data_IF_177392212567
#
_entry.id   IF_177392212567
#
_cell.length_a   1.000
_cell.length_b   1.000
_cell.length_c   1.000
_cell.angle_alpha   90.00
_cell.angle_beta   90.00
_cell.angle_gamma   90.00
#
_symmetry.space_group_name_H-M   'P 1'
#
loop_
_entity.id
_entity.type
_entity.pdbx_description
1 polymer ?
#
# COMPACT_ATOMS: atom_id res chain seq x y z
N UNK A 1 -31.58 27.76 -10.58
CA UNK A 1 -30.16 27.92 -11.14
C UNK A 1 -29.04 28.62 -9.84
N UNK A 2 -28.47 27.60 -9.29
CA UNK A 2 -27.13 27.56 -8.56
C UNK A 2 -26.30 26.51 -8.73
N UNK A 3 -24.86 26.62 -9.39
CA UNK A 3 -24.53 25.79 -9.87
C UNK A 3 -24.30 24.46 -9.01
N UNK A 4 -24.01 22.82 -9.23
CA UNK A 4 -23.44 21.44 -8.84
C UNK A 4 -22.12 22.14 -8.55
N UNK A 5 -21.85 21.85 -6.81
CA UNK A 5 -21.04 21.86 -6.62
C UNK A 5 -20.30 20.72 -6.97
N UNK A 6 -18.91 20.35 -8.03
CA UNK A 6 -18.73 19.03 -8.29
C UNK A 6 -18.07 18.66 -7.09
N UNK A 7 -18.60 17.07 -7.21
CA UNK A 7 -17.91 16.05 -6.20
C UNK A 7 -16.64 15.91 -6.66
N UNK A 8 -15.44 16.37 -6.69
CA UNK A 8 -14.11 15.88 -6.83
C UNK A 8 -14.48 14.07 -6.87
N UNK A 9 -14.35 14.15 -8.22
CA UNK A 9 -14.60 12.56 -8.63
C UNK A 9 -13.48 11.93 -7.69
N UNK A 10 -13.93 11.41 -6.92
CA UNK A 10 -12.83 10.30 -6.16
C UNK A 10 -12.59 8.69 -7.38
N UNK A 11 -11.43 9.04 -7.63
CA UNK A 11 -10.55 8.13 -8.93
C UNK A 11 -10.66 7.42 -8.19
N UNK A 12 -11.31 6.30 -7.61
CA UNK A 12 -11.13 5.61 -7.14
C UNK A 12 -11.14 4.00 -8.13
N UNK A 13 -10.01 4.61 -8.53
CA UNK A 13 -9.48 3.32 -9.47
C UNK A 13 -8.24 2.55 -8.28
N UNK A 14 -9.39 1.70 -7.41
CA UNK A 14 -8.30 0.59 -6.46
C UNK A 14 -7.19 -0.07 -7.52
N UNK A 15 -6.31 0.05 -7.22
CA UNK A 15 -4.99 -0.59 -7.86
C UNK A 15 -4.83 -1.77 -6.94
N UNK A 16 -4.08 -2.69 -7.71
CA UNK A 16 -3.25 -3.90 -7.24
C UNK A 16 -1.66 -3.63 -6.81
N UNK A 17 -1.52 -4.34 -5.75
CA UNK A 17 -0.01 -4.31 -5.15
C UNK A 17 0.45 -5.84 -4.82
N UNK A 18 1.83 -5.72 -4.87
CA UNK A 18 2.24 -7.00 -4.61
C UNK A 18 3.05 -6.27 -3.26
N UNK A 19 3.37 -7.26 -1.92
CA UNK A 19 4.61 -6.74 -1.48
C UNK A 19 5.26 -8.11 -1.06
N UNK A 20 6.49 -7.87 -1.09
CA UNK A 20 8.25 -8.55 -1.20
C UNK A 20 8.89 -8.16 0.32
N UNK A 21 9.25 -8.97 0.56
CA UNK A 21 10.43 -8.58 1.46
C UNK A 21 11.99 -8.70 1.19
N UNK A 22 12.42 -7.97 1.53
CA UNK A 22 14.00 -7.34 1.24
C UNK A 22 14.42 -8.76 0.55
N UNK A 23 15.37 -8.91 -0.41
CA UNK A 23 15.89 -9.78 -1.01
C UNK A 23 14.92 -10.67 -1.71
N UNK A 24 13.65 -10.70 -1.95
CA UNK A 24 12.96 -12.06 -2.22
C UNK A 24 12.37 -11.71 -3.46
N UNK A 25 12.49 -12.49 -3.88
CA UNK A 25 11.31 -12.48 -5.43
C UNK A 25 10.21 -13.11 -5.37
N UNK A 26 9.93 -13.72 -4.52
CA UNK A 26 8.48 -14.16 -4.07
C UNK A 26 7.51 -13.05 -3.30
N UNK A 27 6.65 -12.67 -3.77
CA UNK A 27 5.42 -11.85 -3.24
C UNK A 27 5.03 -12.72 -2.09
N UNK A 28 5.20 -11.64 -0.39
CA UNK A 28 4.64 -12.29 0.80
C UNK A 28 3.11 -12.02 0.72
N UNK A 29 2.50 -11.07 0.33
CA UNK A 29 1.38 -10.58 0.28
C UNK A 29 0.91 -9.77 -1.15
N UNK A 30 -0.74 -10.14 -1.21
CA UNK A 30 -1.23 -9.58 -2.70
C UNK A 30 -2.36 -8.38 -1.66
N UNK A 31 -2.44 -7.11 -2.34
CA UNK A 31 -3.62 -6.38 -2.10
C UNK A 31 -4.35 -6.49 -3.23
N UNK A 32 -5.55 -6.25 -2.79
CA UNK A 32 -6.44 -6.60 -3.34
C UNK A 32 -7.46 -5.54 -4.06
N UNK A 33 -6.81 -3.91 -3.06
CA UNK A 33 -7.35 -2.74 -3.34
C UNK A 33 -5.83 -2.25 -1.89
N UNK A 34 -5.94 -1.08 -2.69
CA UNK A 34 -4.68 -0.25 -2.44
C UNK A 34 -5.21 1.39 -2.87
N UNK A 35 -4.80 2.49 -1.63
CA UNK A 35 -5.65 3.49 -1.89
C UNK A 35 -3.78 4.53 -1.13
N UNK A 36 -3.45 4.99 -2.37
CA UNK A 36 -2.47 6.24 -1.96
C UNK A 36 -2.76 7.27 -1.50
N UNK A 37 -2.26 7.99 -0.30
CA UNK A 37 -3.00 8.90 0.22
C UNK A 37 -1.84 9.82 0.56
N UNK A 38 -2.12 11.07 0.27
CA UNK A 38 -0.55 12.06 1.01
C UNK A 38 -1.04 13.08 1.90
N UNK A 39 -0.08 12.68 3.00
CA UNK A 39 -0.81 13.25 4.59
C UNK A 39 -0.15 15.25 3.91
N UNK A 40 -0.72 15.98 4.68
CA UNK A 40 -0.24 17.81 3.87
C UNK A 40 1.31 17.81 5.13
N UNK A 41 1.23 19.38 5.48
CA UNK A 41 2.31 20.04 5.91
C UNK A 41 3.54 19.22 6.82
N UNK A 42 2.44 18.50 8.30
CA UNK A 42 3.38 18.77 9.23
C UNK A 42 4.02 16.84 9.12
N UNK A 43 4.25 16.34 8.17
CA UNK A 43 4.60 15.25 7.97
C UNK A 43 5.49 15.20 6.61
N UNK A 44 7.20 16.23 6.56
CA UNK A 44 7.66 16.38 5.53
C UNK A 44 8.66 15.32 5.36
N UNK A 45 9.01 14.70 6.10
CA UNK A 45 10.18 13.66 5.78
C UNK A 45 9.46 12.34 4.85
N UNK A 46 7.90 12.03 4.94
CA UNK A 46 7.01 11.34 4.69
C UNK A 46 6.20 11.32 4.46
N UNK A 47 5.38 11.85 3.43
CA UNK A 47 4.28 12.12 3.23
C UNK A 47 3.31 11.15 3.35
N UNK A 48 3.70 10.12 2.47
CA UNK A 48 2.95 9.19 1.36
C UNK A 48 2.66 8.11 2.65
N UNK A 49 1.40 7.34 2.32
CA UNK A 49 1.21 6.69 3.45
C UNK A 49 0.07 5.43 2.25
N UNK A 50 0.01 4.46 2.40
CA UNK A 50 -0.83 3.10 1.72
C UNK A 50 -1.64 2.48 2.61
N UNK A 51 -2.51 2.83 1.77
CA UNK A 51 -4.03 1.94 2.41
C UNK A 51 -3.91 1.02 2.00
N UNK A 52 -4.51 -0.20 2.48
CA UNK A 52 -4.65 -1.82 1.78
C UNK A 52 -5.59 -2.55 2.45
N UNK A 53 -6.09 -2.89 1.74
CA UNK A 53 -7.29 -4.20 1.55
C UNK A 53 -6.89 -5.47 1.55
N UNK A 54 -7.11 -6.92 1.19
CA UNK A 54 -6.32 -8.20 1.33
C UNK A 54 -7.33 -8.76 1.90
N UNK A 55 -7.60 -10.26 1.10
CA UNK A 55 -8.62 -11.54 1.21
C UNK A 55 -8.08 -12.30 2.58
N UNK A 56 -6.12 -11.84 2.22
CA UNK A 56 -5.10 -12.66 2.58
C UNK A 56 -3.91 -11.73 3.30
N UNK A 57 -3.64 -11.32 4.55
CA UNK A 57 -2.05 -10.67 4.30
C UNK A 57 -1.29 -11.70 4.11
N UNK A 58 -1.12 -12.55 4.34
CA UNK A 58 0.16 -13.39 3.94
C UNK A 58 -0.38 -14.69 2.76
N UNK A 59 0.18 -14.66 1.58
CA UNK A 59 0.17 -15.88 0.61
C UNK A 59 1.50 -16.39 0.86
N UNK A 60 1.08 -17.06 2.11
CA UNK A 60 2.28 -18.28 2.24
C UNK A 60 2.30 -18.54 4.14
N UNK A 61 3.53 -19.14 4.44
CA UNK A 61 3.75 -18.93 5.59
C UNK A 61 4.55 -17.67 6.26
N UNK A 62 4.54 -16.39 5.76
CA UNK A 62 5.33 -15.52 6.01
C UNK A 62 4.26 -14.62 6.25
N UNK A 63 4.34 -14.58 8.00
CA UNK A 63 3.39 -13.19 8.80
C UNK A 63 4.12 -11.82 8.46
N UNK A 64 3.33 -11.58 7.62
CA UNK A 64 4.29 -9.73 7.50
C UNK A 64 4.41 -8.84 8.77
N UNK A 65 3.78 -9.41 9.51
CA UNK A 65 3.73 -8.40 11.12
C UNK A 65 4.70 -9.03 11.90
N UNK A 66 5.32 -9.80 11.53
CA UNK A 66 6.52 -10.38 12.59
C UNK A 66 8.45 -9.49 11.68
N UNK A 67 8.25 -8.61 10.51
CA UNK A 67 8.93 -7.76 9.49
C UNK A 67 8.47 -6.58 9.62
N UNK A 68 7.23 -6.27 10.15
CA UNK A 68 6.78 -4.93 10.22
C UNK A 68 7.76 -3.75 10.77
N UNK A 69 9.10 -3.63 11.39
CA UNK A 69 10.26 -3.31 11.62
C UNK A 69 11.42 -3.26 10.21
N UNK A 70 11.31 -3.92 9.35
CA UNK A 70 12.01 -4.05 8.02
C UNK A 70 11.44 -3.66 7.10
N UNK A 71 12.26 -2.47 6.67
CA UNK A 71 11.75 -2.41 4.75
C UNK A 71 11.62 -3.35 3.82
N UNK A 72 10.48 -3.29 3.59
CA UNK A 72 9.59 -4.05 2.36
C UNK A 72 9.30 -3.70 1.02
N UNK A 73 9.37 -4.14 0.13
CA UNK A 73 9.49 -3.10 -1.63
C UNK A 73 7.67 -3.86 -1.65
N UNK A 74 7.07 -2.60 -2.29
CA UNK A 74 5.65 -2.35 -2.51
C UNK A 74 6.08 -2.46 -4.04
N UNK A 75 5.65 -3.40 -5.07
CA UNK A 75 5.09 -3.27 -6.34
C UNK A 75 3.63 -2.80 -6.74
N UNK A 76 3.19 -1.83 -7.41
CA UNK A 76 1.86 -1.32 -8.18
C UNK A 76 1.84 -2.10 -8.95
N UNK A 77 0.35 -2.64 -9.42
CA UNK A 77 -0.08 -2.82 -11.01
C UNK A 77 0.27 -1.83 -11.94
N UNK A 78 0.58 -0.28 -12.03
CA UNK A 78 0.96 0.36 -12.47
C UNK A 78 2.31 0.87 -13.04
N UNK A 79 2.71 -0.57 -12.39
CA UNK A 79 4.55 -0.75 -12.54
C UNK A 79 5.50 0.12 -11.75
N UNK A 80 4.79 1.29 -11.19
CA UNK A 80 5.78 1.72 -10.02
C UNK A 80 5.97 0.81 -8.68
N UNK A 81 7.17 1.14 -7.88
CA UNK A 81 7.59 0.50 -6.86
C UNK A 81 7.75 1.53 -6.06
N UNK A 82 7.89 0.91 -4.23
CA UNK A 82 8.27 2.07 -3.24
C UNK A 82 9.11 1.27 -2.42
N UNK A 83 9.77 1.50 -1.51
CA UNK A 83 10.45 1.03 -0.72
C UNK A 83 9.10 1.28 0.93
N UNK A 84 8.73 0.60 1.74
CA UNK A 84 7.72 0.11 2.84
C UNK A 84 8.21 0.44 4.27
N UNK A 85 7.33 0.72 4.86
CA UNK A 85 7.31 0.06 6.53
C UNK A 85 5.66 -0.56 6.91
N UNK A 86 5.25 -1.37 7.08
CA UNK A 86 3.88 -2.04 8.60
C UNK A 86 3.80 -1.08 9.68
N UNK A 87 3.19 -0.25 8.97
CA UNK A 87 2.63 0.57 10.34
C UNK A 87 1.49 0.20 11.31
N UNK A 88 0.78 -0.03 10.74
CA UNK A 88 -0.67 -0.50 11.01
C UNK A 88 -1.16 -1.94 10.47
N UNK A 89 -1.73 -2.82 11.16
CA UNK A 89 -2.70 -4.27 10.54
C UNK A 89 -3.77 -4.58 11.14
N UNK A 90 -4.84 -4.69 10.69
CA UNK A 90 -6.16 -4.91 11.53
C UNK A 90 -6.84 -6.14 10.71
N UNK A 91 -7.93 -6.40 11.11
CA UNK A 91 -9.27 -7.35 10.29
C UNK A 91 -9.85 -6.19 10.34
N UNK A 92 -10.83 -6.02 9.15
CA UNK A 92 -12.24 -5.55 8.92
C UNK A 92 -13.20 -6.50 9.84
N UNK A 93 -14.65 -6.16 9.34
CA UNK A 93 -15.76 -7.24 9.92
C UNK A 93 -16.15 -8.03 8.95
N UNK A 94 -15.38 -7.87 8.00
CA UNK A 94 -15.53 -9.48 7.08
C UNK A 94 -14.06 -10.01 7.19
N UNK A 95 -13.88 -10.01 8.01
CA UNK A 95 -11.99 -10.92 7.89
C UNK A 95 -11.11 -10.64 6.96
N UNK A 96 -11.50 -9.47 6.38
CA UNK A 96 -9.98 -9.21 5.53
C UNK A 96 -9.09 -7.89 5.99
N UNK A 97 -7.60 -8.65 5.95
CA UNK A 97 -6.75 -8.03 6.15
C UNK A 97 -6.79 -6.18 5.46
N UNK A 98 -6.50 -5.52 6.76
CA UNK A 98 -6.64 -4.02 6.51
C UNK A 98 -4.78 -3.28 7.18
N UNK A 99 -4.84 -2.14 6.29
CA UNK A 99 -3.76 -1.96 6.87
C UNK A 99 -3.37 -0.66 6.22
N UNK A 100 -2.21 -0.10 6.80
CA UNK A 100 -1.31 1.07 6.24
C UNK A 100 0.00 0.96 6.17
N UNK A 101 0.79 1.06 5.25
CA UNK A 101 2.25 0.97 4.83
C UNK A 101 2.16 2.89 4.92
N UNK A 102 3.50 2.73 5.36
CA UNK A 102 4.50 4.24 5.38
C UNK A 102 5.46 3.98 3.91
N UNK A 103 5.50 4.81 2.95
CA UNK A 103 6.34 5.21 1.98
C UNK A 103 7.57 5.58 2.44
N UNK A 104 8.87 5.10 2.62
CA UNK A 104 10.07 5.31 2.63
C UNK A 104 10.59 5.93 0.95
N UNK A 105 10.22 7.32 1.07
CA UNK A 105 11.14 8.25 -0.13
C UNK A 105 9.98 8.01 -1.41
N UNK A 106 10.50 8.23 -2.42
CA UNK A 106 9.63 8.58 -3.65
C UNK A 106 9.03 7.04 -4.39
N UNK A 107 7.91 7.08 -5.31
CA UNK A 107 8.10 5.87 -5.96
C UNK A 107 8.74 5.86 -7.14
N UNK A 108 9.25 4.89 -7.95
CA UNK A 108 10.42 4.34 -9.42
C UNK A 108 9.15 3.71 -10.01
N UNK A 109 9.52 3.77 -11.21
CA UNK A 109 9.51 3.01 -12.07
C UNK A 109 10.16 1.51 -11.62
N UNK A 110 9.17 0.68 -11.56
CA UNK A 110 10.02 -1.07 -11.12
C UNK A 110 10.98 -1.27 -12.57
N UNK A 111 11.86 -1.82 -12.05
CA UNK A 111 13.12 -1.48 -13.07
C UNK A 111 12.72 -3.19 -13.39
N UNK A 112 11.91 -3.40 -14.83
CA UNK A 112 11.98 -4.26 -15.62
C UNK A 112 12.70 -5.67 -15.11
N UNK A 113 11.25 -6.46 -14.62
CA UNK A 113 11.84 -7.93 -14.60
C UNK A 113 11.52 -8.92 -15.54
#
# INVERSE_FOLDING_TARGET
>A
MWRNSANPEENEHAMKAMLYLSGKEEPVAVFDEVTIVTMNDNHKVSPARISYKSKQLSSGKAMVELYRHEKMRLQLEDGQEAEVLLTHSSLDMEGNAVGVLRVLGDFKEAAHA
#
